data_IF_804809010733
#
_entry.id   IF_804809010733
#
_cell.length_a   1.000
_cell.length_b   1.000
_cell.length_c   1.000
_cell.angle_alpha   90.00
_cell.angle_beta   90.00
_cell.angle_gamma   90.00
#
_symmetry.space_group_name_H-M   'P 1'
#
loop_
_entity.id
_entity.type
_entity.pdbx_description
1 polymer ?
#
# COMPACT_ATOMS: atom_id res chain seq x y z
N UNK A 1 13.72 -15.29 -2.63
CA UNK A 1 13.78 -14.14 -1.97
C UNK A 1 12.70 -13.49 -2.96
N UNK A 2 12.82 -13.20 -4.31
CA UNK A 2 11.65 -12.44 -4.67
C UNK A 2 10.10 -12.76 -4.21
N UNK A 3 9.61 -14.03 -4.23
CA UNK A 3 8.16 -14.63 -3.56
C UNK A 3 8.17 -14.18 -2.41
N UNK A 4 8.82 -14.30 -1.19
CA UNK A 4 8.77 -13.56 0.00
C UNK A 4 8.40 -12.23 0.12
N UNK A 5 9.14 -11.45 -1.07
CA UNK A 5 8.99 -9.68 -1.35
C UNK A 5 7.39 -9.60 -1.65
N UNK A 6 6.78 -10.53 -2.70
CA UNK A 6 5.42 -10.26 -3.12
C UNK A 6 4.53 -10.45 -2.28
N UNK A 7 4.59 -11.71 -1.25
CA UNK A 7 3.45 -12.29 -0.37
C UNK A 7 2.90 -10.80 0.08
N UNK A 8 3.08 -10.04 0.35
CA UNK A 8 2.80 -8.15 0.72
C UNK A 8 2.63 -7.28 -0.07
N UNK A 9 2.70 -7.78 -1.40
CA UNK A 9 3.16 -6.13 -2.16
C UNK A 9 1.33 -6.18 -2.73
N UNK A 10 1.04 -4.67 -2.30
CA UNK A 10 -0.30 -4.39 -2.59
C UNK A 10 0.06 -3.74 -3.83
N UNK A 11 -0.69 -3.83 -4.96
CA UNK A 11 -0.35 -3.11 -6.10
C UNK A 11 -1.44 -3.01 -6.67
N UNK A 12 -2.75 -2.19 -7.34
CA UNK A 12 -3.48 -2.05 -8.58
C UNK A 12 -4.53 -1.06 -8.23
N UNK A 13 -5.51 -0.60 -8.33
CA UNK A 13 -6.14 0.15 -8.02
C UNK A 13 -6.33 1.25 -6.90
N UNK A 14 -7.20 1.79 -6.38
CA UNK A 14 -7.10 2.37 -5.16
C UNK A 14 -8.37 1.15 -4.06
N UNK A 15 -9.34 0.85 -4.90
CA UNK A 15 -10.47 0.18 -4.24
C UNK A 15 -9.58 -1.19 -3.88
N UNK A 16 -8.79 -1.93 -5.02
CA UNK A 16 -7.74 -3.03 -4.32
C UNK A 16 -7.30 -2.91 -3.70
N UNK A 17 -6.27 -1.69 -3.65
CA UNK A 17 -5.07 -1.48 -2.54
C UNK A 17 -5.71 -1.40 -1.34
N UNK A 18 -6.99 -0.57 -0.79
CA UNK A 18 -7.38 -0.36 0.19
C UNK A 18 -8.24 -1.21 0.42
N UNK A 19 -8.82 -2.31 -0.02
CA UNK A 19 -9.33 -3.73 0.12
C UNK A 19 -8.17 -4.48 1.35
N UNK A 20 -7.09 -4.82 0.44
CA UNK A 20 -5.56 -5.75 0.52
C UNK A 20 -5.15 -4.86 2.15
N UNK A 21 -5.09 -3.50 2.28
CA UNK A 21 -4.73 -2.60 3.30
C UNK A 21 -5.24 -3.10 4.41
N UNK A 22 -6.74 -2.89 4.57
CA UNK A 22 -7.74 -3.27 5.42
C UNK A 22 -6.85 -4.58 5.78
N UNK A 23 -7.09 -5.86 4.94
CA UNK A 23 -7.42 -7.21 5.37
C UNK A 23 -5.78 -7.81 5.90
N UNK A 24 -4.60 -6.99 5.71
CA UNK A 24 -3.54 -6.46 6.04
C UNK A 24 -3.09 -6.57 7.77
N UNK A 25 -3.96 -5.05 7.86
CA UNK A 25 -3.88 -4.27 9.38
C UNK A 25 -4.70 -5.43 10.08
N UNK A 26 -6.37 -5.55 10.17
CA UNK A 26 -7.06 -6.37 10.64
C UNK A 26 -6.18 -8.21 11.18
N UNK A 27 -5.37 -8.53 10.29
CA UNK A 27 -4.53 -9.84 10.54
C UNK A 27 -3.62 -9.79 11.26
N UNK A 28 -2.94 -8.21 11.53
CA UNK A 28 -1.50 -7.98 12.25
C UNK A 28 -1.77 -7.41 13.42
N UNK A 29 -2.76 -6.54 13.57
CA UNK A 29 -3.10 -5.85 14.78
C UNK A 29 -2.44 -4.38 14.68
N UNK A 30 -1.11 -4.41 13.74
CA UNK A 30 -0.30 -2.79 13.44
C UNK A 30 -0.87 -1.60 13.78
N UNK A 31 0.07 -0.66 14.26
CA UNK A 31 -0.28 1.03 14.54
C UNK A 31 -0.01 1.84 13.43
N UNK A 32 1.62 1.07 12.76
CA UNK A 32 2.19 1.60 11.76
C UNK A 32 2.31 0.66 10.81
N UNK A 33 2.19 1.37 9.74
CA UNK A 33 2.52 0.74 8.39
C UNK A 33 3.97 1.69 7.56
N UNK A 34 4.54 1.25 7.25
CA UNK A 34 5.94 1.11 5.97
C UNK A 34 5.82 0.79 4.63
N UNK A 35 5.93 1.87 3.75
CA UNK A 35 5.38 1.28 2.51
C UNK A 35 6.99 1.95 1.98
N UNK A 36 7.41 0.95 1.16
CA UNK A 36 8.56 0.95 -0.31
C UNK A 36 8.01 1.15 -1.09
N UNK A 37 8.09 1.57 -2.19
CA UNK A 37 7.67 2.37 -3.22
C UNK A 37 9.08 2.02 -4.60
N UNK A 38 9.55 1.01 -4.72
CA UNK A 38 10.35 0.62 -6.34
C UNK A 38 10.09 0.80 -7.47
N UNK A 39 9.58 2.29 -7.68
CA UNK A 39 9.01 2.77 -9.13
C UNK A 39 10.30 3.45 -9.68
N UNK A 40 10.80 3.39 -10.82
CA UNK A 40 11.93 4.05 -11.47
C UNK A 40 11.92 5.16 -11.41
N UNK A 41 10.29 5.60 -12.13
CA UNK A 41 9.99 6.96 -12.70
C UNK A 41 9.88 7.87 -11.61
N UNK A 42 10.41 9.10 -11.37
CA UNK A 42 9.64 9.60 -10.29
C UNK A 42 8.44 9.94 -10.14
N UNK A 43 8.07 11.25 -11.06
CA UNK A 43 7.28 11.36 -10.78
C UNK A 43 5.24 10.27 -10.65
N UNK A 44 6.10 9.30 -11.29
CA UNK A 44 5.09 7.50 -11.28
C UNK A 44 4.93 8.01 -9.57
N UNK A 45 6.56 8.12 -9.54
CA UNK A 45 6.67 7.53 -7.91
C UNK A 45 5.94 8.43 -6.61
N UNK A 46 5.94 9.80 -7.09
CA UNK A 46 5.09 10.79 -6.14
C UNK A 46 3.69 10.43 -6.81
N UNK A 47 3.21 10.30 -7.38
CA UNK A 47 2.11 10.07 -7.90
C UNK A 47 1.16 9.11 -7.08
N UNK A 48 1.98 8.14 -6.76
CA UNK A 48 1.60 6.51 -5.92
C UNK A 48 1.81 6.87 -4.55
N UNK A 49 2.62 7.73 -4.26
CA UNK A 49 2.61 7.91 -2.69
C UNK A 49 1.20 8.88 -2.42
N UNK A 50 1.24 9.82 -3.97
CA UNK A 50 -0.31 10.46 -3.26
C UNK A 50 -1.61 9.77 -3.27
N UNK A 51 -1.54 8.67 -4.67
CA UNK A 51 -2.71 7.76 -3.92
C UNK A 51 -2.68 7.23 -2.82
N UNK A 52 -1.79 6.15 -2.55
CA UNK A 52 -1.58 5.87 -1.23
C UNK A 52 -2.15 6.44 -0.02
N UNK A 53 -1.89 7.69 0.31
CA UNK A 53 -2.29 8.77 0.95
C UNK A 53 -3.45 8.80 0.98
N UNK A 54 -3.85 9.27 -0.30
CA UNK A 54 -5.53 9.55 -0.16
C UNK A 54 -6.75 8.13 0.53
N UNK A 55 -5.37 6.89 0.00
CA UNK A 55 -6.03 5.26 0.40
C UNK A 55 -6.65 5.25 1.75
N UNK A 56 -4.94 5.64 2.78
CA UNK A 56 -4.66 5.89 3.92
C UNK A 56 -5.88 6.93 4.68
N UNK A 57 -6.33 7.71 4.24
CA UNK A 57 -7.29 8.82 5.09
C UNK A 57 -8.55 7.91 4.82
N UNK A 58 -8.82 7.25 3.73
CA UNK A 58 -10.17 6.65 3.67
C UNK A 58 -10.77 5.59 4.60
N UNK A 59 -9.12 4.62 4.99
CA UNK A 59 -9.18 3.88 5.94
C UNK A 59 -9.78 4.22 7.70
N UNK A 60 -9.08 5.10 7.94
CA UNK A 60 -8.95 6.03 9.16
C UNK A 60 -10.60 6.60 9.32
N UNK A 61 -11.78 5.93 8.63
CA UNK A 61 -13.35 6.83 8.69
C UNK A 61 -13.99 5.47 9.83
#
# INVERSE_FOLDING_TARGET
MVEHMLQYAVVGSKASVAFQLERFIESTGIDELIISMPIHDADARLKSLRLMAEVREGLVG
#
